data_IF_875027890894
#
_entry.id   IF_875027890894
#
_cell.length_a   1.000
_cell.length_b   1.000
_cell.length_c   1.000
_cell.angle_alpha   90.00
_cell.angle_beta   90.00
_cell.angle_gamma   90.00
#
_symmetry.space_group_name_H-M   'P 1'
#
loop_
_entity.id
_entity.type
_entity.pdbx_description
1 polymer ?
#
# COMPACT_ATOMS: atom_id res chain seq x y z
N UNK A 1 32.85 53.18 15.84
CA UNK A 1 34.42 52.36 15.48
C UNK A 1 34.34 51.52 14.00
N UNK A 2 35.50 51.75 13.39
CA UNK A 2 35.82 52.68 11.51
C UNK A 2 34.91 51.93 10.77
N UNK A 3 34.50 52.49 9.22
CA UNK A 3 34.26 51.79 8.53
C UNK A 3 35.58 50.85 7.36
N UNK A 4 35.58 50.14 6.60
CA UNK A 4 36.24 49.17 5.96
C UNK A 4 37.20 50.09 4.87
N UNK A 5 38.68 49.72 4.40
CA UNK A 5 39.57 50.38 3.40
C UNK A 5 39.15 49.34 1.89
N UNK A 6 38.51 50.60 0.99
CA UNK A 6 38.77 49.98 -0.22
C UNK A 6 40.55 49.42 -1.03
N UNK A 7 40.37 48.95 -1.46
CA UNK A 7 41.72 48.63 -2.84
C UNK A 7 40.69 48.29 -4.04
N UNK A 8 40.64 48.92 -5.40
CA UNK A 8 41.32 48.90 -5.94
C UNK A 8 42.06 48.01 -7.21
N UNK A 9 41.21 48.55 -8.47
CA UNK A 9 41.24 48.13 -9.69
C UNK A 9 43.45 48.14 -10.40
N UNK A 10 43.29 47.28 -10.68
CA UNK A 10 44.57 47.41 -12.10
C UNK A 10 44.67 46.32 -13.15
N UNK A 11 43.69 46.36 -14.54
CA UNK A 11 44.06 47.42 -15.41
C UNK A 11 45.89 46.61 -15.37
N UNK A 12 46.57 45.99 -16.61
CA UNK A 12 45.78 45.76 -18.18
C UNK A 12 47.15 44.62 -18.78
N UNK A 13 46.49 44.62 -19.99
CA UNK A 13 47.39 43.98 -21.32
C UNK A 13 46.62 42.33 -21.48
N UNK A 14 46.00 42.02 -22.13
CA UNK A 14 46.08 42.72 -23.95
C UNK A 14 46.15 42.49 -24.87
N UNK A 15 45.90 42.40 -25.79
CA UNK A 15 46.24 41.88 -27.58
C UNK A 15 46.95 40.34 -27.59
N UNK A 16 46.17 39.41 -28.78
CA UNK A 16 45.66 39.78 -30.22
C UNK A 16 45.77 38.81 -30.72
N UNK A 17 44.76 38.73 -31.82
CA UNK A 17 44.33 38.05 -33.17
C UNK A 17 45.08 36.38 -33.30
N UNK A 18 44.37 35.68 -34.08
CA UNK A 18 43.69 36.23 -35.31
C UNK A 18 42.46 35.25 -36.31
N UNK A 19 41.56 35.95 -37.28
CA UNK A 19 40.68 35.56 -37.79
C UNK A 19 40.40 34.26 -38.61
N UNK A 20 40.04 34.13 -39.20
CA UNK A 20 39.20 34.03 -40.53
C UNK A 20 37.56 33.30 -40.84
N UNK A 21 37.06 33.59 -41.08
CA UNK A 21 35.77 33.53 -42.03
C UNK A 21 35.51 31.83 -42.22
N UNK A 22 34.25 31.35 -42.61
CA UNK A 22 33.12 32.25 -43.47
C UNK A 22 31.88 31.04 -43.56
N UNK A 23 30.72 31.32 -44.15
CA UNK A 23 29.57 32.36 -44.24
C UNK A 23 28.31 31.34 -44.77
N UNK A 24 27.33 32.51 -44.07
CA UNK A 24 25.96 32.39 -45.53
C UNK A 24 24.67 30.75 -44.80
N UNK A 25 23.62 31.24 -44.34
CA UNK A 25 22.75 30.56 -43.88
C UNK A 25 21.47 31.48 -43.67
N UNK A 26 20.60 31.88 -44.85
CA UNK A 26 19.28 32.59 -44.59
C UNK A 26 18.35 32.16 -44.13
N UNK A 27 17.60 32.36 -43.63
CA UNK A 27 15.94 31.96 -43.15
C UNK A 27 15.19 32.81 -42.00
N UNK A 28 14.47 33.82 -42.94
CA UNK A 28 13.62 34.66 -42.03
C UNK A 28 12.28 34.06 -41.54
N UNK A 29 11.76 34.34 -40.58
CA UNK A 29 10.08 34.19 -40.42
C UNK A 29 10.01 34.84 -39.15
N UNK A 30 8.95 36.22 -39.34
CA UNK A 30 8.39 36.33 -38.05
C UNK A 30 6.77 36.49 -38.00
N UNK A 31 6.31 36.25 -36.85
CA UNK A 31 5.94 37.23 -36.10
C UNK A 31 4.75 36.76 -34.65
N UNK A 32 4.70 37.22 -33.59
CA UNK A 32 4.45 36.75 -32.73
C UNK A 32 2.43 36.46 -31.98
N UNK A 33 2.21 35.46 -31.95
CA UNK A 33 0.58 35.74 -31.21
C UNK A 33 0.75 35.64 -29.88
N UNK A 34 0.50 36.60 -29.63
CA UNK A 34 0.27 37.24 -27.72
C UNK A 34 -0.76 36.41 -27.34
N UNK A 35 -0.79 35.77 -26.47
CA UNK A 35 -1.80 34.97 -25.82
C UNK A 35 -1.66 35.36 -24.42
N UNK A 36 -2.59 36.69 -23.73
CA UNK A 36 -2.92 36.35 -22.09
C UNK A 36 -4.03 36.14 -21.91
N UNK A 37 -4.13 34.58 -21.14
CA UNK A 37 -5.51 34.88 -20.49
C UNK A 37 -5.34 33.79 -19.80
N UNK A 38 -5.31 34.13 -17.92
CA UNK A 38 -5.23 33.11 -16.82
C UNK A 38 -6.64 32.10 -17.29
N UNK A 39 -6.40 30.80 -17.08
CA UNK A 39 -7.52 30.07 -16.27
C UNK A 39 -7.02 29.07 -15.02
N UNK A 40 -7.98 29.59 -13.67
CA UNK A 40 -8.00 28.36 -12.68
C UNK A 40 -8.50 27.10 -13.14
N UNK A 41 -7.61 26.30 -13.18
CA UNK A 41 -8.21 24.92 -13.65
C UNK A 41 -8.11 24.14 -12.52
N UNK A 42 -9.52 24.07 -11.47
CA UNK A 42 -9.60 23.29 -10.56
C UNK A 42 -10.25 21.99 -11.04
N UNK A 43 -10.45 21.13 -10.26
CA UNK A 43 -11.31 19.85 -10.20
C UNK A 43 -10.61 18.67 -11.90
N UNK A 44 -11.35 17.49 -11.19
CA UNK A 44 -11.92 16.36 -11.90
C UNK A 44 -10.75 16.03 -12.89
N UNK A 45 -10.00 15.06 -11.78
CA UNK A 45 -9.38 13.76 -12.87
C UNK A 45 -10.44 12.62 -11.95
N UNK A 46 -11.68 12.59 -12.51
CA UNK A 46 -12.32 11.39 -12.48
C UNK A 46 -12.55 10.83 -13.77
N UNK A 47 -12.62 9.20 -13.86
CA UNK A 47 -12.97 8.31 -15.34
C UNK A 47 -11.81 8.35 -16.25
N UNK A 48 -11.76 6.83 -15.81
CA UNK A 48 -11.75 6.15 -17.21
C UNK A 48 -11.40 5.01 -16.36
N UNK A 49 -12.81 4.21 -16.33
CA UNK A 49 -13.55 2.93 -15.99
C UNK A 49 -13.55 1.76 -16.99
N UNK A 50 -13.32 0.72 -16.79
CA UNK A 50 -12.98 -0.52 -17.69
C UNK A 50 -14.29 -0.03 -18.93
N UNK A 51 -14.04 -0.22 -20.30
CA UNK A 51 -14.72 -0.97 -21.14
C UNK A 51 -14.12 -2.01 -21.85
N UNK A 52 -14.17 -3.94 -20.95
CA UNK A 52 -13.57 -4.81 -21.73
C UNK A 52 -14.10 -5.95 -21.29
N UNK A 53 -15.07 -6.84 -22.30
CA UNK A 53 -15.77 -8.00 -22.51
C UNK A 53 -15.52 -9.36 -21.30
N UNK A 54 -16.47 -9.32 -20.97
CA UNK A 54 -16.45 -10.85 -20.11
C UNK A 54 -17.68 -11.26 -21.31
N UNK A 55 -16.40 -12.28 -21.58
CA UNK A 55 -17.41 -13.60 -22.87
C UNK A 55 -18.71 -14.78 -21.86
N UNK A 56 -19.90 -14.34 -21.74
CA UNK A 56 -20.72 -15.33 -21.01
C UNK A 56 -20.91 -16.64 -21.44
N UNK A 57 -20.49 -17.72 -21.47
CA UNK A 57 -21.03 -18.73 -21.83
C UNK A 57 -22.44 -19.23 -21.05
N UNK A 58 -23.36 -19.29 -21.34
CA UNK A 58 -24.52 -19.30 -20.87
C UNK A 58 -25.47 -20.84 -20.94
N UNK A 59 -25.35 -21.56 -19.64
CA UNK A 59 -25.87 -23.06 -19.66
C UNK A 59 -27.33 -22.58 -19.51
N UNK A 60 -28.23 -23.13 -19.84
CA UNK A 60 -29.61 -22.39 -20.31
C UNK A 60 -30.34 -24.18 -19.53
N UNK A 61 -30.94 -24.49 -18.63
CA UNK A 61 -31.67 -25.62 -18.10
C UNK A 61 -32.91 -25.16 -17.51
N UNK A 62 -34.10 -25.91 -17.44
CA UNK A 62 -35.03 -26.03 -16.12
C UNK A 62 -35.94 -25.14 -16.46
N UNK A 63 -37.05 -25.08 -16.16
CA UNK A 63 -38.50 -25.60 -16.53
C UNK A 63 -39.65 -25.43 -15.70
N UNK A 64 -40.73 -25.33 -16.34
CA UNK A 64 -41.69 -24.85 -14.88
C UNK A 64 -41.91 -25.88 -14.03
N UNK A 65 -42.43 -25.95 -12.95
CA UNK A 65 -43.96 -26.57 -12.17
C UNK A 65 -44.57 -25.62 -11.44
N UNK A 66 -46.02 -26.35 -11.10
CA UNK A 66 -46.72 -24.92 -11.28
C UNK A 66 -47.65 -25.73 -9.95
N UNK A 67 -47.87 -25.48 -9.27
CA UNK A 67 -49.30 -25.64 -8.03
C UNK A 67 -48.70 -25.67 -6.91
N UNK A 68 -49.46 -25.71 -5.94
CA UNK A 68 -50.73 -25.57 -5.12
C UNK A 68 -50.89 -25.12 -3.86
N UNK A 69 -52.03 -24.08 -4.12
CA UNK A 69 -52.69 -23.14 -2.63
C UNK A 69 -53.49 -24.41 -1.74
N UNK A 70 -52.89 -24.76 -0.54
CA UNK A 70 -53.71 -25.15 0.57
C UNK A 70 -53.26 -24.67 2.05
N UNK A 71 -54.41 -23.91 2.12
CA UNK A 71 -54.75 -23.29 3.75
C UNK A 71 -54.46 -24.47 4.93
N UNK A 72 -53.65 -24.71 5.65
CA UNK A 72 -53.67 -25.98 6.76
C UNK A 72 -53.96 -24.65 8.19
N UNK A 73 -55.12 -24.67 9.00
CA UNK A 73 -55.33 -24.06 10.09
C UNK A 73 -54.60 -24.29 11.15
N UNK A 74 -53.44 -24.21 11.98
CA UNK A 74 -53.11 -24.83 13.09
C UNK A 74 -52.70 -24.23 14.22
N UNK A 75 -53.07 -24.99 14.96
CA UNK A 75 -53.46 -24.02 16.37
C UNK A 75 -52.32 -23.18 16.86
N UNK A 76 -52.10 -22.46 17.92
CA UNK A 76 -51.38 -21.42 18.45
C UNK A 76 -50.66 -22.13 19.98
N UNK A 77 -49.53 -23.09 19.69
CA UNK A 77 -48.74 -23.15 20.59
C UNK A 77 -47.55 -22.34 21.32
N UNK A 78 -47.98 -21.33 22.25
CA UNK A 78 -47.23 -20.49 22.71
C UNK A 78 -45.88 -20.73 23.32
N UNK A 79 -45.16 -21.28 23.05
CA UNK A 79 -42.97 -21.23 22.50
C UNK A 79 -42.89 -20.45 22.65
N UNK A 80 -42.21 -19.57 24.17
CA UNK A 80 -41.56 -18.47 24.08
C UNK A 80 -40.19 -19.13 23.33
N UNK A 81 -39.74 -18.79 22.55
CA UNK A 81 -38.59 -18.53 21.71
C UNK A 81 -37.85 -17.66 22.35
N UNK A 82 -36.72 -18.09 23.21
CA UNK A 82 -35.83 -17.13 23.71
C UNK A 82 -35.38 -16.88 22.44
N UNK A 83 -35.36 -15.44 22.37
CA UNK A 83 -34.40 -14.94 20.79
C UNK A 83 -32.82 -15.33 21.32
N UNK A 84 -32.36 -16.36 20.35
CA UNK A 84 -30.40 -16.21 20.38
C UNK A 84 -29.71 -14.80 19.65
N UNK A 85 -29.73 -14.37 20.72
CA UNK A 85 -28.81 -13.29 20.41
C UNK A 85 -27.84 -13.59 19.05
N UNK A 86 -27.94 -12.98 18.01
CA UNK A 86 -27.00 -13.40 16.70
C UNK A 86 -25.35 -13.38 17.49
N UNK A 87 -25.03 -14.57 17.20
CA UNK A 87 -23.59 -14.99 17.55
C UNK A 87 -22.68 -14.37 16.68
N UNK A 88 -22.27 -12.97 17.95
CA UNK A 88 -21.35 -12.14 17.28
C UNK A 88 -20.14 -12.64 16.43
N UNK A 89 -20.09 -12.34 15.28
CA UNK A 89 -18.88 -12.89 14.28
C UNK A 89 -17.53 -12.44 14.76
N UNK A 90 -16.32 -13.60 14.64
CA UNK A 90 -15.19 -13.27 15.33
C UNK A 90 -13.95 -13.48 14.29
N UNK A 91 -13.06 -12.53 14.61
CA UNK A 91 -11.82 -12.88 13.59
C UNK A 91 -10.66 -12.93 14.30
N UNK A 92 -10.13 -13.70 13.92
CA UNK A 92 -8.57 -13.99 14.72
C UNK A 92 -7.26 -13.47 13.83
N UNK A 93 -6.86 -12.74 13.88
CA UNK A 93 -5.93 -12.01 13.60
C UNK A 93 -4.20 -12.22 14.20
N UNK A 94 -2.90 -12.44 13.95
CA UNK A 94 -1.80 -12.40 14.33
C UNK A 94 -1.63 -11.29 15.04
N UNK A 95 -1.21 -11.27 15.98
CA UNK A 95 -1.04 -9.35 16.74
C UNK A 95 0.21 -9.09 16.06
N UNK A 96 -0.11 -7.61 15.25
CA UNK A 96 0.96 -7.08 14.46
C UNK A 96 2.20 -6.23 15.35
N UNK A 97 1.71 -5.84 16.47
CA UNK A 97 2.48 -4.63 17.58
C UNK A 97 4.10 -5.31 17.47
N UNK A 98 4.43 -6.45 17.85
CA UNK A 98 5.72 -7.30 17.49
C UNK A 98 6.66 -7.06 16.57
N UNK A 99 6.03 -7.18 15.49
CA UNK A 99 6.22 -6.40 14.00
C UNK A 99 6.34 -5.22 13.79
N UNK A 100 5.77 -4.01 13.96
CA UNK A 100 6.19 -3.06 13.90
C UNK A 100 7.48 -2.29 13.93
N UNK A 101 8.06 -2.12 12.66
CA UNK A 101 8.99 -0.80 12.38
C UNK A 101 9.08 0.32 13.19
N UNK A 102 10.23 0.47 13.71
CA UNK A 102 10.45 1.67 14.50
C UNK A 102 10.80 2.53 13.68
N UNK A 103 10.34 4.33 13.80
CA UNK A 103 10.90 5.28 13.06
C UNK A 103 12.10 5.05 12.62
N UNK A 104 12.82 5.31 13.82
CA UNK A 104 14.75 5.44 13.69
C UNK A 104 15.16 3.93 12.70
N UNK A 105 14.72 3.17 12.38
CA UNK A 105 14.94 2.23 11.98
C UNK A 105 14.22 2.59 10.32
N UNK A 106 13.41 3.17 9.87
CA UNK A 106 13.31 3.68 8.51
C UNK A 106 14.10 4.69 8.35
N UNK A 107 14.09 5.46 9.27
CA UNK A 107 15.14 6.65 8.92
C UNK A 107 16.51 6.53 8.49
N UNK A 108 17.39 5.56 9.33
CA UNK A 108 18.00 4.84 9.30
C UNK A 108 18.27 3.98 7.60
N UNK A 109 17.90 3.66 7.17
CA UNK A 109 17.73 3.12 5.52
C UNK A 109 17.50 3.83 4.87
N UNK A 110 17.29 5.00 5.17
CA UNK A 110 16.67 5.77 4.10
C UNK A 110 18.18 6.51 3.03
N UNK A 111 19.35 6.58 3.82
CA UNK A 111 20.29 7.28 3.05
C UNK A 111 21.22 6.14 2.34
N UNK A 112 20.44 4.69 2.47
CA UNK A 112 20.83 3.66 1.37
C UNK A 112 20.06 3.31 0.52
N UNK A 113 19.00 3.13 0.44
CA UNK A 113 17.85 3.21 -0.23
C UNK A 113 17.17 4.17 -1.14
N UNK A 114 17.85 5.65 -0.89
CA UNK A 114 17.29 6.83 -1.77
C UNK A 114 19.02 7.53 -1.63
N UNK A 115 19.95 7.44 -2.76
CA UNK A 115 21.04 7.33 -2.47
C UNK A 115 21.23 8.85 -2.99
N UNK A 116 20.83 9.33 -4.53
CA UNK A 116 20.79 10.00 -5.12
C UNK A 116 19.44 11.17 -4.78
N UNK A 117 18.63 10.63 -3.78
CA UNK A 117 17.82 11.96 -3.74
C UNK A 117 16.77 11.99 -4.94
N UNK A 118 16.77 13.41 -5.04
CA UNK A 118 15.47 13.88 -6.25
C UNK A 118 15.78 13.32 -7.57
N UNK A 119 17.20 13.07 -7.79
CA UNK A 119 17.48 12.51 -9.36
C UNK A 119 17.40 11.11 -9.18
N UNK A 120 17.16 10.58 -8.59
CA UNK A 120 17.06 9.14 -8.42
C UNK A 120 15.79 8.45 -9.00
N UNK A 121 16.36 7.16 -9.79
CA UNK A 121 15.56 6.37 -10.72
C UNK A 121 15.59 4.87 -10.87
N UNK A 122 14.81 4.17 -11.52
CA UNK A 122 14.63 2.79 -11.43
C UNK A 122 14.46 1.86 -10.21
N UNK A 123 13.88 0.91 -10.53
CA UNK A 123 14.04 -0.57 -9.38
C UNK A 123 15.18 -0.82 -8.62
N UNK A 124 15.16 -1.53 -7.78
CA UNK A 124 16.76 -1.72 -6.88
C UNK A 124 16.66 -3.08 -8.02
N UNK A 125 17.03 -3.41 -8.95
CA UNK A 125 17.55 -4.27 -9.90
C UNK A 125 18.67 -3.77 -11.03
N UNK A 126 18.13 -1.97 -11.15
CA UNK A 126 18.31 -1.27 -11.73
C UNK A 126 19.80 -0.55 -11.28
N UNK A 127 19.65 -0.50 -9.95
CA UNK A 127 21.15 0.19 -9.01
C UNK A 127 22.54 -0.78 -9.28
N UNK A 128 23.64 0.14 -9.45
CA UNK A 128 24.81 -0.19 -9.09
C UNK A 128 24.98 -1.09 -8.31
N UNK A 129 25.62 -2.30 -8.44
CA UNK A 129 26.19 -3.17 -7.71
C UNK A 129 26.53 -3.07 -6.38
N UNK A 130 27.70 -1.66 -5.98
CA UNK A 130 28.28 -1.59 -5.15
C UNK A 130 27.01 -1.19 -4.30
N UNK A 131 25.73 -0.24 -4.84
CA UNK A 131 24.97 -0.04 -3.98
C UNK A 131 24.04 -1.49 -3.38
N UNK A 132 23.38 -2.01 -4.09
CA UNK A 132 22.79 -3.57 -4.12
C UNK A 132 23.14 -4.28 -2.88
N UNK A 133 25.25 -4.58 -2.87
CA UNK A 133 26.23 -4.90 -1.69
C UNK A 133 25.88 -3.83 -0.28
N UNK A 134 25.61 -2.99 -0.36
CA UNK A 134 25.70 -2.12 0.90
C UNK A 134 24.13 -1.95 1.89
N UNK A 135 22.94 -1.82 0.87
CA UNK A 135 21.70 -2.30 1.09
C UNK A 135 21.52 -3.99 1.56
N UNK A 136 22.27 -4.68 0.88
CA UNK A 136 22.17 -6.27 1.61
C UNK A 136 23.10 -6.05 2.94
N UNK A 137 23.72 -5.70 2.70
CA UNK A 137 25.04 -5.53 4.57
C UNK A 137 23.98 -5.32 5.55
N UNK A 138 23.00 -3.99 5.20
CA UNK A 138 22.28 -3.43 6.47
C UNK A 138 20.74 -3.93 6.19
N UNK A 139 20.78 -4.72 5.35
CA UNK A 139 19.40 -5.54 5.84
C UNK A 139 19.82 -7.22 6.32
N UNK A 140 21.49 -7.19 6.81
CA UNK A 140 21.72 -8.33 7.71
C UNK A 140 22.08 -9.55 6.70
N UNK A 141 21.46 -9.58 5.38
CA UNK A 141 21.50 -10.54 4.11
C UNK A 141 23.13 -10.77 3.72
N UNK A 142 23.82 -10.21 4.38
CA UNK A 142 24.96 -10.59 3.68
C UNK A 142 25.31 -11.99 3.40
N UNK A 143 25.59 -12.31 2.55
CA UNK A 143 25.34 -13.42 1.61
C UNK A 143 26.18 -14.72 1.93
N UNK A 144 26.15 -14.33 3.46
CA UNK A 144 27.25 -16.18 4.18
C UNK A 144 26.46 -17.36 3.16
N UNK A 145 26.57 -18.07 2.36
CA UNK A 145 26.60 -18.99 2.11
C UNK A 145 25.42 -20.02 2.16
N UNK A 146 24.38 -20.29 1.74
CA UNK A 146 23.20 -21.09 1.66
C UNK A 146 23.73 -22.33 1.41
N UNK A 147 25.05 -22.90 1.18
CA UNK A 147 25.75 -23.66 0.32
C UNK A 147 26.38 -24.96 1.49
N UNK A 148 26.57 -24.26 2.45
CA UNK A 148 27.35 -25.30 3.59
C UNK A 148 27.08 -25.46 4.97
N UNK A 149 26.27 -24.23 5.25
CA UNK A 149 25.65 -25.05 6.61
C UNK A 149 24.73 -25.50 7.90
N UNK A 150 24.70 -27.14 7.69
CA UNK A 150 23.57 -28.18 7.62
C UNK A 150 24.11 -28.29 9.27
N UNK A 151 24.64 -27.92 10.02
CA UNK A 151 24.77 -28.35 11.74
C UNK A 151 25.29 -27.24 12.43
N UNK A 152 25.16 -25.84 12.57
CA UNK A 152 25.22 -25.05 13.30
C UNK A 152 23.91 -24.69 14.29
N UNK A 153 23.59 -25.63 15.51
CA UNK A 153 22.99 -25.54 16.02
C UNK A 153 23.27 -24.36 17.26
N UNK A 154 23.91 -23.82 17.08
CA UNK A 154 25.12 -22.77 17.65
C UNK A 154 25.06 -21.43 18.66
N UNK A 155 23.50 -21.30 19.67
CA UNK A 155 23.31 -20.48 20.37
C UNK A 155 23.94 -19.23 20.20
N UNK A 156 22.75 -18.57 19.09
CA UNK A 156 22.87 -17.01 19.12
C UNK A 156 23.10 -16.20 20.45
N UNK A 157 24.01 -15.74 20.62
CA UNK A 157 24.19 -14.55 21.59
C UNK A 157 23.02 -13.31 21.45
N UNK A 158 23.08 -12.82 22.74
CA UNK A 158 22.01 -11.66 22.68
C UNK A 158 22.42 -10.65 21.79
N UNK A 159 22.15 -10.79 20.29
CA UNK A 159 22.72 -9.28 19.35
C UNK A 159 20.54 -8.67 19.88
N UNK A 160 21.04 -7.61 20.56
CA UNK A 160 19.66 -7.10 21.05
C UNK A 160 18.53 -6.80 19.82
N UNK A 161 17.25 -7.58 19.94
CA UNK A 161 16.37 -7.81 19.08
C UNK A 161 15.73 -6.47 18.64
N UNK A 162 16.19 -5.77 17.51
CA UNK A 162 16.11 -4.63 16.53
C UNK A 162 15.23 -5.62 15.50
N UNK A 163 14.05 -5.45 15.16
CA UNK A 163 13.30 -5.59 14.15
C UNK A 163 13.60 -5.16 12.87
N UNK A 164 14.59 -5.79 12.10
CA UNK A 164 15.41 -5.50 11.35
C UNK A 164 14.22 -5.75 9.98
N UNK A 165 14.04 -4.11 9.19
CA UNK A 165 13.58 -3.66 7.82
C UNK A 165 13.75 -5.47 6.87
N UNK A 166 12.37 -5.82 6.51
CA UNK A 166 13.16 -6.81 5.73
C UNK A 166 13.35 -6.30 4.16
N UNK A 167 13.53 -7.36 3.03
CA UNK A 167 13.99 -6.83 1.45
C UNK A 167 12.51 -5.73 1.08
N UNK A 168 11.55 -6.49 0.79
CA UNK A 168 10.04 -6.61 0.20
C UNK A 168 9.70 -4.70 1.02
N UNK A 169 9.78 -4.83 2.41
CA UNK A 169 9.53 -3.61 3.09
C UNK A 169 10.34 -2.45 2.85
N UNK A 170 12.01 -2.83 2.76
CA UNK A 170 12.62 -1.58 2.30
C UNK A 170 12.48 -1.04 0.44
N UNK A 171 12.61 -1.78 -0.17
CA UNK A 171 11.71 -1.56 -1.53
C UNK A 171 10.72 -0.62 -1.89
N UNK A 172 9.49 -1.23 -0.65
CA UNK A 172 8.39 -0.29 -0.68
C UNK A 172 8.46 1.08 0.04
N UNK A 173 9.41 1.03 1.00
CA UNK A 173 9.59 2.01 2.03
C UNK A 173 10.57 3.12 0.35
N UNK A 174 11.27 2.62 0.12
CA UNK A 174 12.19 3.26 -0.84
C UNK A 174 11.21 3.70 -2.55
N UNK A 175 10.27 3.08 -2.63
CA UNK A 175 9.74 3.58 -3.87
C UNK A 175 8.58 4.54 -3.34
N UNK A 176 8.25 4.65 -2.30
CA UNK A 176 7.14 5.96 -1.45
C UNK A 176 8.20 6.95 -1.11
N UNK A 177 9.55 6.88 -1.13
CA UNK A 177 10.48 8.17 -0.63
C UNK A 177 10.38 8.83 -2.13
N UNK A 178 10.70 8.01 -3.11
CA UNK A 178 11.27 8.54 -4.64
C UNK A 178 10.00 9.43 -5.55
N UNK A 179 8.78 8.62 -4.78
CA UNK A 179 7.43 9.27 -5.34
C UNK A 179 7.13 10.43 -4.90
N UNK A 180 7.61 10.76 -3.47
CA UNK A 180 7.30 12.05 -2.50
C UNK A 180 8.71 13.05 -2.98
N UNK A 181 9.47 12.53 -3.45
CA UNK A 181 10.67 13.46 -3.92
C UNK A 181 10.30 13.89 -5.22
N UNK A 182 9.58 13.54 -5.72
CA UNK A 182 8.83 13.56 -6.86
C UNK A 182 7.45 13.49 -7.38
N UNK A 183 6.80 14.57 -6.81
CA UNK A 183 5.41 14.62 -6.68
C UNK A 183 4.78 14.26 -8.23
N UNK A 184 5.40 15.27 -8.99
CA UNK A 184 5.44 15.61 -10.71
C UNK A 184 5.42 14.58 -11.15
N UNK A 185 6.36 13.54 -11.35
CA UNK A 185 6.75 12.17 -12.13
C UNK A 185 5.66 11.11 -11.72
N UNK A 186 5.13 10.36 -12.87
CA UNK A 186 4.54 8.99 -12.96
C UNK A 186 5.12 8.00 -12.43
N UNK A 187 4.54 6.59 -11.96
CA UNK A 187 5.37 5.87 -11.54
C UNK A 187 6.16 5.16 -12.83
N UNK A 188 5.94 5.25 -14.31
CA UNK A 188 6.34 4.99 -15.62
C UNK A 188 7.64 5.68 -15.27
N UNK A 189 7.43 7.30 -14.71
CA UNK A 189 8.49 8.30 -15.24
C UNK A 189 9.88 8.13 -14.58
N UNK A 190 9.35 7.72 -13.06
CA UNK A 190 10.05 7.56 -12.32
C UNK A 190 10.92 5.65 -12.53
N UNK A 191 10.68 4.85 -13.39
CA UNK A 191 11.22 3.48 -13.74
C UNK A 191 10.72 2.66 -12.26
N UNK A 192 9.20 2.91 -11.65
CA UNK A 192 9.31 2.14 -10.53
C UNK A 192 7.73 1.79 -10.84
N UNK A 193 7.73 0.65 -11.91
CA UNK A 193 6.58 0.05 -12.95
C UNK A 193 5.89 0.68 -13.87
N UNK A 194 4.94 -0.35 -14.56
CA UNK A 194 3.78 0.46 -15.55
C UNK A 194 2.69 0.33 -14.27
N UNK A 195 1.63 1.97 -14.38
CA UNK A 195 0.44 1.92 -14.06
C UNK A 195 -0.28 0.81 -13.71
N UNK A 196 -0.33 0.06 -14.84
CA UNK A 196 -1.30 -1.45 -15.25
C UNK A 196 -0.44 -2.79 -14.02
N UNK A 197 0.64 -2.97 -14.48
CA UNK A 197 1.14 -3.86 -13.07
C UNK A 197 0.74 -3.61 -11.88
N UNK A 198 0.96 -2.55 -11.52
CA UNK A 198 0.55 -1.61 -9.73
C UNK A 198 -0.77 -1.94 -9.69
N UNK A 199 -1.74 -1.58 -10.22
CA UNK A 199 -3.07 -1.83 -10.02
C UNK A 199 -3.38 -3.42 -9.86
N UNK A 200 -3.02 -4.02 -11.19
CA UNK A 200 -2.99 -5.86 -11.52
C UNK A 200 -2.30 -6.66 -9.76
N UNK A 201 -1.78 -5.79 -9.07
CA UNK A 201 -0.78 -6.30 -8.24
C UNK A 201 -1.75 -6.02 -6.71
N UNK A 202 -2.18 -4.88 -6.81
CA UNK A 202 -3.35 -4.21 -5.96
C UNK A 202 -4.72 -5.37 -6.20
N UNK A 203 -5.23 -5.35 -7.21
CA UNK A 203 -6.34 -6.18 -7.46
C UNK A 203 -6.28 -7.54 -6.59
N UNK A 204 -5.25 -8.12 -7.08
CA UNK A 204 -4.71 -9.52 -6.77
C UNK A 204 -4.36 -9.47 -5.00
N UNK A 205 -4.13 -8.27 -4.83
CA UNK A 205 -4.02 -8.03 -3.39
C UNK A 205 -5.47 -8.47 -2.52
N UNK A 206 -5.95 -7.33 -3.02
CA UNK A 206 -7.40 -7.42 -2.31
C UNK A 206 -8.13 -8.87 -2.38
N UNK A 207 -7.84 -9.49 -3.81
CA UNK A 207 -8.40 -10.99 -4.12
C UNK A 207 -8.24 -11.82 -2.65
N UNK A 208 -6.77 -11.73 -2.28
CA UNK A 208 -6.38 -12.72 -1.37
C UNK A 208 -7.13 -12.29 -0.11
N UNK A 209 -7.37 -10.97 0.15
CA UNK A 209 -8.07 -10.48 1.60
C UNK A 209 -9.55 -11.21 1.28
N UNK A 210 -9.97 -10.94 0.57
CA UNK A 210 -11.45 -11.42 0.04
C UNK A 210 -11.45 -12.76 0.15
N UNK A 211 -10.69 -14.06 -0.48
CA UNK A 211 -10.44 -15.28 -0.54
C UNK A 211 -10.40 -15.44 1.38
N UNK A 212 -9.30 -14.69 2.10
CA UNK A 212 -9.48 -15.42 3.10
C UNK A 212 -10.35 -15.03 3.97
N UNK A 213 -11.02 -13.42 3.95
CA UNK A 213 -12.22 -13.44 4.71
C UNK A 213 -13.64 -14.30 4.77
N UNK A 214 -13.64 -14.82 3.29
CA UNK A 214 -14.54 -15.68 2.48
C UNK A 214 -14.41 -17.26 3.60
N UNK A 215 -13.18 -17.97 3.77
CA UNK A 215 -12.37 -18.88 3.81
C UNK A 215 -12.91 -18.93 6.03
N UNK A 216 -12.96 -17.95 6.22
CA UNK A 216 -13.56 -17.55 7.59
C UNK A 216 -15.08 -17.10 8.04
N UNK A 217 -15.67 -17.59 6.22
CA UNK A 217 -17.10 -17.40 6.89
C UNK A 217 -17.45 -15.88 7.16
N UNK A 218 -16.97 -14.99 7.14
CA UNK A 218 -16.91 -13.41 7.33
C UNK A 218 -17.90 -12.84 5.86
N UNK A 219 -19.03 -12.53 6.42
CA UNK A 219 -19.60 -11.42 4.93
C UNK A 219 -19.56 -10.14 5.58
N UNK A 220 -19.31 -9.82 4.05
CA UNK A 220 -18.94 -8.28 3.87
C UNK A 220 -19.57 -8.32 2.49
N UNK A 221 -19.51 -6.85 2.24
CA UNK A 221 -19.70 -6.24 1.12
C UNK A 221 -18.57 -5.21 0.21
N UNK A 222 -17.80 -6.09 -0.52
CA UNK A 222 -16.61 -5.71 -1.52
C UNK A 222 -17.09 -4.21 -1.98
N UNK A 223 -15.93 -3.58 -3.26
CA UNK A 223 -15.97 -2.48 -3.14
C UNK A 223 -17.28 -2.02 -4.47
N UNK A 224 -17.51 -3.45 -5.38
CA UNK A 224 -18.28 -3.39 -6.55
C UNK A 224 -19.77 -3.57 -5.59
N UNK A 225 -20.26 -4.55 -4.92
CA UNK A 225 -21.60 -4.26 -4.47
C UNK A 225 -21.83 -3.37 -3.66
N UNK A 226 -20.64 -2.25 -3.04
CA UNK A 226 -20.97 -1.06 -1.68
C UNK A 226 -21.44 0.44 -3.22
N UNK A 227 -20.84 -0.19 -3.79
CA UNK A 227 -21.17 0.68 -5.78
C UNK A 227 -22.57 0.51 -5.97
N UNK A 228 -23.00 -0.77 -6.09
CA UNK A 228 -24.56 -1.01 -6.61
C UNK A 228 -25.62 -0.16 -5.92
N UNK A 229 -25.30 -1.18 -4.43
CA UNK A 229 -26.18 -0.45 -3.42
C UNK A 229 -26.46 0.99 -2.98
N UNK A 230 -25.39 2.25 -3.79
CA UNK A 230 -25.65 3.16 -3.41
C UNK A 230 -25.90 3.75 -5.00
N UNK A 231 -25.78 2.99 -6.28
CA UNK A 231 -26.47 3.54 -7.52
C UNK A 231 -28.04 3.06 -6.90
N UNK A 232 -28.52 2.24 -6.57
CA UNK A 232 -29.82 1.40 -5.78
C UNK A 232 -30.43 2.22 -5.20
N UNK A 233 -29.93 2.54 -3.85
CA UNK A 233 -30.54 3.21 -3.03
C UNK A 233 -30.13 4.74 -2.89
N UNK A 234 -29.09 5.18 -3.26
CA UNK A 234 -28.47 6.50 -3.12
C UNK A 234 -28.94 7.89 -3.54
N UNK A 235 -29.45 8.86 -2.86
CA UNK A 235 -29.63 10.36 -3.38
C UNK A 235 -28.47 11.00 -2.87
N UNK A 236 -27.50 11.64 -4.03
CA UNK A 236 -26.42 12.46 -3.89
C UNK A 236 -24.92 11.71 -3.94
N UNK A 237 -23.77 12.63 -3.58
CA UNK A 237 -22.81 11.74 -3.69
C UNK A 237 -22.31 10.90 -2.88
N UNK A 238 -21.44 9.74 -3.74
CA UNK A 238 -21.61 8.76 -2.78
C UNK A 238 -20.21 9.11 -2.14
N UNK A 239 -20.41 7.86 -0.77
CA UNK A 239 -18.81 8.50 -0.10
C UNK A 239 -17.80 7.74 -0.21
N UNK A 240 -16.54 7.48 0.47
CA UNK A 240 -15.65 6.64 -0.04
C UNK A 240 -16.06 5.48 0.42
N UNK A 241 -16.24 4.12 -0.17
CA UNK A 241 -16.16 3.19 0.01
C UNK A 241 -14.58 2.44 0.48
N UNK A 242 -14.77 1.72 1.73
CA UNK A 242 -13.58 0.66 2.02
C UNK A 242 -13.81 -0.63 0.50
N UNK A 243 -12.32 -0.91 1.32
CA UNK A 243 -12.22 -2.46 -0.08
C UNK A 243 -13.09 -3.44 0.41
N UNK A 244 -13.55 -3.28 1.60
CA UNK A 244 -14.40 -4.57 2.08
C UNK A 244 -15.25 -4.15 3.66
N UNK A 245 -16.78 -3.55 3.49
CA UNK A 245 -17.45 -3.26 4.62
C UNK A 245 -18.42 -4.63 5.22
N UNK A 246 -18.49 -5.34 6.78
CA UNK A 246 -19.23 -5.87 7.22
C UNK A 246 -20.50 -5.76 7.16
N UNK A 247 -21.21 -6.97 6.87
CA UNK A 247 -22.87 -6.90 5.89
C UNK A 247 -23.80 -6.57 7.57
N UNK A 248 -23.28 -7.29 8.48
CA UNK A 248 -24.48 -7.43 9.86
C UNK A 248 -24.08 -6.88 10.99
N UNK A 249 -23.40 -5.42 10.93
CA UNK A 249 -23.36 -4.56 12.04
C UNK A 249 -21.36 -4.81 11.71
N UNK A 250 -20.73 -5.15 13.00
CA UNK A 250 -19.48 -5.39 13.24
C UNK A 250 -19.12 -6.68 13.52
N UNK A 251 -17.81 -7.00 13.30
CA UNK A 251 -16.45 -7.72 13.41
C UNK A 251 -15.89 -7.68 14.48
N UNK A 252 -15.90 -8.81 15.76
CA UNK A 252 -15.10 -8.76 16.88
C UNK A 252 -13.45 -9.25 16.43
N UNK A 253 -12.29 -8.31 16.32
CA UNK A 253 -11.26 -8.69 15.64
C UNK A 253 -10.36 -9.02 17.10
N UNK A 254 -9.98 -10.38 17.34
CA UNK A 254 -9.40 -10.93 18.36
C UNK A 254 -7.48 -10.70 18.03
N UNK A 255 -6.54 -10.17 18.83
CA UNK A 255 -5.37 -10.18 18.14
C UNK A 255 -4.74 -11.42 19.11
N UNK A 256 -3.97 -12.32 18.32
CA UNK A 256 -3.64 -13.59 18.82
C UNK A 256 -2.08 -13.62 19.14
N UNK A 257 -1.49 -13.74 20.19
CA UNK A 257 0.28 -13.85 20.26
C UNK A 257 0.46 -14.94 19.38
N UNK A 258 2.06 -14.66 19.05
CA UNK A 258 2.56 -15.81 17.98
C UNK A 258 3.30 -16.63 19.03
N UNK A 259 2.67 -17.19 19.66
CA UNK A 259 2.94 -18.68 20.18
C UNK A 259 3.58 -19.48 19.51
N UNK A 260 5.06 -19.36 19.32
CA UNK A 260 5.99 -20.52 18.86
C UNK A 260 6.23 -21.45 19.44
N UNK A 261 5.88 -21.19 20.86
CA UNK A 261 6.03 -21.93 22.09
C UNK A 261 4.67 -22.32 22.47
N UNK A 262 3.83 -23.40 21.65
CA UNK A 262 2.84 -23.80 22.02
C UNK A 262 3.12 -24.50 23.11
N UNK A 263 2.87 -24.22 24.70
CA UNK A 263 2.36 -24.79 25.55
C UNK A 263 0.71 -25.07 25.62
N UNK A 264 0.46 -26.28 25.65
CA UNK A 264 -0.99 -26.63 25.27
C UNK A 264 -2.64 -26.43 25.62
N UNK A 265 -2.40 -25.29 26.10
CA UNK A 265 -3.31 -25.01 27.30
C UNK A 265 -4.01 -23.50 27.59
N UNK A 266 -3.09 -22.86 26.76
CA UNK A 266 -4.08 -21.12 26.96
C UNK A 266 -3.51 -20.27 25.27
N UNK A 267 -4.45 -20.20 24.55
CA UNK A 267 -4.48 -19.60 23.54
C UNK A 267 -5.09 -17.80 24.21
N UNK A 268 -3.82 -17.43 24.68
CA UNK A 268 -3.92 -16.02 25.30
C UNK A 268 -4.14 -15.18 23.96
N UNK A 269 -5.32 -14.33 24.17
CA UNK A 269 -5.95 -13.53 23.17
C UNK A 269 -5.32 -11.94 23.83
N UNK A 270 -4.77 -11.31 22.89
CA UNK A 270 -4.27 -10.08 23.78
C UNK A 270 -4.72 -8.73 23.38
N UNK A 271 -5.36 -8.31 22.64
CA UNK A 271 -6.21 -7.38 22.56
C UNK A 271 -7.68 -7.85 21.26
N UNK A 272 -8.87 -7.14 22.17
CA UNK A 272 -10.00 -7.56 21.40
C UNK A 272 -10.08 -6.03 20.76
N UNK A 273 -10.84 -5.89 19.69
CA UNK A 273 -11.75 -4.64 18.39
C UNK A 273 -12.79 -4.98 18.38
N UNK A 274 -13.70 -4.43 18.32
CA UNK A 274 -14.90 -4.02 17.37
C UNK A 274 -14.03 -3.02 16.28
N UNK A 275 -14.46 -4.09 15.32
CA UNK A 275 -14.37 -3.61 13.63
C UNK A 275 -15.74 -3.27 12.78
N UNK A 276 -15.84 -2.53 11.86
CA UNK A 276 -16.76 -2.20 10.62
C UNK A 276 -16.66 -2.28 9.39
N UNK A 277 -14.94 -2.27 9.08
CA UNK A 277 -14.47 -2.26 7.56
C UNK A 277 -13.16 -2.86 7.59
N UNK A 278 -12.39 -2.94 6.65
CA UNK A 278 -11.30 -3.75 6.21
C UNK A 278 -10.90 -3.23 5.00
N UNK A 279 -9.80 -2.17 5.04
CA UNK A 279 -9.11 -1.72 3.91
C UNK A 279 -7.85 -2.67 3.26
N UNK A 280 -7.54 -3.05 2.39
CA UNK A 280 -6.05 -3.43 1.81
C UNK A 280 -5.04 -2.56 1.27
N UNK A 281 -3.63 -2.50 1.76
CA UNK A 281 -2.97 -1.89 1.22
C UNK A 281 -1.39 -2.62 0.81
N UNK A 282 -0.97 -2.88 -0.51
CA UNK A 282 -0.31 -3.68 -1.06
C UNK A 282 1.15 -3.17 -0.49
N UNK A 283 1.34 -1.95 0.04
CA UNK A 283 2.56 -1.29 0.13
C UNK A 283 2.73 -1.44 1.83
N UNK A 284 4.36 -0.79 2.38
CA UNK A 284 4.59 -0.89 3.55
C UNK A 284 4.05 0.38 4.26
N UNK A 285 3.10 0.24 5.04
CA UNK A 285 3.09 1.87 5.75
C UNK A 285 4.08 2.34 6.58
N UNK A 286 5.06 3.11 6.12
CA UNK A 286 6.07 3.98 6.25
C UNK A 286 5.47 5.10 7.05
N UNK A 287 6.18 5.25 8.56
CA UNK A 287 6.26 6.32 9.33
C UNK A 287 6.43 7.35 8.90
N UNK A 288 7.90 7.54 7.84
CA UNK A 288 8.57 8.22 7.57
C UNK A 288 8.31 9.55 6.43
N UNK A 289 7.03 8.63 5.81
CA UNK A 289 6.18 10.00 5.06
C UNK A 289 5.14 10.56 5.46
N UNK A 290 5.42 12.14 5.57
CA UNK A 290 4.21 13.14 5.75
C UNK A 290 2.68 12.97 5.47
N UNK A 291 2.15 12.96 6.25
CA UNK A 291 0.62 12.75 6.24
C UNK A 291 0.11 13.96 4.91
N UNK A 292 -1.09 14.16 4.62
CA UNK A 292 -1.54 14.90 3.77
C UNK A 292 -0.43 15.09 2.68
N UNK A 293 0.02 14.53 1.99
CA UNK A 293 0.93 14.66 1.07
C UNK A 293 -0.03 13.80 -0.27
N UNK A 294 0.06 14.14 -1.67
CA UNK A 294 -0.41 12.99 -2.74
C UNK A 294 0.03 11.53 -3.34
N UNK A 295 0.86 11.33 -1.76
CA UNK A 295 1.30 10.00 -2.01
C UNK A 295 0.54 8.83 -1.44
N UNK A 296 0.43 7.99 -1.46
CA UNK A 296 -0.14 6.66 -1.50
C UNK A 296 -0.05 7.04 -0.02
N UNK A 297 0.91 6.94 0.68
CA UNK A 297 0.95 6.79 1.92
C UNK A 297 0.61 8.36 2.97
N UNK A 298 0.85 9.31 2.32
CA UNK A 298 0.17 10.58 3.02
C UNK A 298 -1.35 10.69 2.85
N UNK A 299 -1.87 10.09 1.99
CA UNK A 299 -3.53 10.01 1.96
C UNK A 299 -4.14 9.00 3.18
N UNK A 300 -3.66 7.94 3.68
CA UNK A 300 -4.14 7.11 4.49
C UNK A 300 -4.56 8.02 5.64
N UNK A 301 -4.06 8.59 6.74
CA UNK A 301 -4.92 9.27 7.49
C UNK A 301 -6.16 10.07 6.77
N UNK A 302 -5.93 10.71 6.34
CA UNK A 302 -7.33 11.49 5.72
C UNK A 302 -8.24 10.33 5.23
N UNK A 303 -7.95 9.89 4.55
CA UNK A 303 -8.83 8.16 4.10
C UNK A 303 -9.70 7.76 5.30
N UNK A 304 -8.64 7.53 6.23
CA UNK A 304 -9.07 6.56 7.04
C UNK A 304 -10.15 7.21 8.24
N UNK A 305 -9.87 8.57 8.15
CA UNK A 305 -10.48 9.32 9.29
C UNK A 305 -12.01 9.66 8.63
N UNK A 306 -11.86 9.73 7.26
CA UNK A 306 -12.97 9.56 6.49
C UNK A 306 -14.22 8.66 6.85
N UNK A 307 -13.39 7.13 6.29
CA UNK A 307 -13.89 5.54 6.84
C UNK A 307 -14.54 5.91 8.22
N UNK A 308 -13.82 6.13 9.27
CA UNK A 308 -14.58 5.80 10.32
C UNK A 308 -15.61 6.97 10.68
N UNK A 309 -15.51 8.20 10.31
CA UNK A 309 -16.77 9.19 10.01
C UNK A 309 -18.14 8.57 9.50
N UNK A 310 -17.86 7.63 8.47
CA UNK A 310 -19.22 7.30 7.98
C UNK A 310 -19.21 5.45 8.46
N UNK A 311 -18.23 4.99 8.59
CA UNK A 311 -18.79 3.71 9.27
C UNK A 311 -18.45 3.06 10.57
N UNK A 312 -17.61 4.17 11.33
CA UNK A 312 -17.17 3.43 12.88
C UNK A 312 -16.00 2.89 12.53
N UNK A 313 -14.78 2.56 13.67
CA UNK A 313 -13.91 1.76 13.93
C UNK A 313 -13.09 0.90 12.45
N UNK A 314 -12.15 0.24 12.24
CA UNK A 314 -12.15 -0.56 11.23
C UNK A 314 -10.14 -0.99 11.42
N UNK A 315 -10.07 -1.76 10.13
CA UNK A 315 -8.66 -1.85 10.11
C UNK A 315 -7.89 -1.44 8.42
N UNK A 316 -6.90 -1.51 8.89
CA UNK A 316 -6.41 -1.41 7.44
C UNK A 316 -5.04 -2.59 7.52
N UNK A 317 -5.16 -3.52 6.60
CA UNK A 317 -3.86 -4.72 6.44
C UNK A 317 -2.93 -4.36 5.39
N UNK A 318 -1.60 -4.20 5.97
CA UNK A 318 -0.67 -3.96 5.34
C UNK A 318 0.11 -5.58 4.62
N UNK A 319 0.20 -5.37 3.28
CA UNK A 319 1.26 -6.39 2.64
C UNK A 319 2.33 -6.83 3.18
N UNK A 320 3.21 -5.75 3.79
CA UNK A 320 4.65 -5.39 3.79
C UNK A 320 4.74 -5.18 6.00
N UNK A 321 3.43 -4.67 6.09
CA UNK A 321 3.63 -4.27 7.48
C UNK A 321 3.58 -2.77 7.51
N UNK A 322 3.31 -2.46 8.94
CA UNK A 322 3.38 -1.04 8.97
C UNK A 322 4.47 -0.45 9.92
N UNK A 323 5.08 0.85 10.04
CA UNK A 323 5.81 1.86 10.74
C UNK A 323 5.07 1.44 12.20
N UNK A 324 5.38 1.79 13.32
CA UNK A 324 5.35 1.65 14.34
C UNK A 324 4.62 2.96 14.48
N UNK A 325 5.29 4.69 14.33
CA UNK A 325 4.45 5.95 14.24
C UNK A 325 2.72 5.78 13.70
N UNK A 326 2.92 4.95 12.54
CA UNK A 326 1.73 5.37 11.02
C UNK A 326 0.91 3.94 12.07
N UNK A 327 0.75 3.28 12.50
CA UNK A 327 0.19 2.38 13.61
C UNK A 327 -0.13 3.20 14.91
N UNK A 328 0.61 3.91 15.40
CA UNK A 328 -0.08 4.18 16.73
C UNK A 328 -1.08 5.81 16.17
N UNK A 329 -0.85 6.07 15.00
CA UNK A 329 -1.49 7.56 14.76
C UNK A 329 -2.80 6.95 14.15
N UNK A 330 -2.89 5.55 13.11
CA UNK A 330 -3.86 4.81 13.09
C UNK A 330 -5.28 4.48 14.38
N UNK A 331 -3.71 4.25 15.16
CA UNK A 331 -4.47 3.69 16.22
C UNK A 331 -5.51 4.64 17.03
N UNK A 332 -5.01 5.69 17.42
CA UNK A 332 -5.58 7.01 17.98
C UNK A 332 -6.96 7.34 17.26
N UNK A 333 -7.32 6.95 15.59
CA UNK A 333 -8.30 7.23 15.16
C UNK A 333 -9.09 6.08 14.99
N UNK A 334 -9.25 5.34 16.04
CA UNK A 334 -9.93 3.42 15.54
C UNK A 334 -9.59 3.06 14.58
N UNK A 335 -8.56 2.82 14.10
CA UNK A 335 -7.87 1.88 12.93
C UNK A 335 -6.55 0.98 13.66
N UNK A 336 -7.37 -0.14 13.52
CA UNK A 336 -6.03 -0.98 13.89
C UNK A 336 -4.93 -1.17 12.17
N UNK A 337 -4.23 -1.36 11.94
CA UNK A 337 -3.09 -1.71 11.16
C UNK A 337 -2.25 -2.69 11.41
N UNK A 338 -2.98 -4.13 10.51
CA UNK A 338 -2.58 -5.52 10.25
C UNK A 338 -1.59 -5.72 9.53
N UNK A 339 -1.03 -6.87 9.24
CA UNK A 339 -0.26 -7.76 8.49
C UNK A 339 -0.46 -8.67 8.04
N UNK A 340 -0.25 -9.45 6.74
CA UNK A 340 -0.25 -10.50 6.17
C UNK A 340 -0.03 -11.88 6.26
N UNK A 341 0.40 -11.76 8.02
CA UNK A 341 0.74 -13.31 8.49
C UNK A 341 -0.82 -13.97 8.42
N UNK A 342 -1.00 -15.22 7.79
CA UNK A 342 -2.04 -15.45 8.13
C UNK A 342 -2.91 -15.83 6.48
N UNK A 343 -2.38 -14.60 5.27
CA UNK A 343 -2.77 -14.62 4.34
C UNK A 343 -2.11 -15.26 3.27
N UNK A 344 -2.97 -16.23 2.17
CA UNK A 344 -2.19 -16.42 1.02
C UNK A 344 -1.48 -15.43 0.16
N UNK A 345 -0.25 -15.24 -0.38
CA UNK A 345 -0.01 -13.97 -1.41
C UNK A 345 0.85 -14.73 -2.62
N UNK A 346 0.64 -16.54 -2.68
CA UNK A 346 1.51 -17.05 -3.81
C UNK A 346 0.87 -15.56 -5.03
N UNK A 347 -0.12 -15.97 -5.52
CA UNK A 347 -0.68 -15.40 -6.82
C UNK A 347 -0.04 -13.98 -6.84
N UNK A 348 0.00 -13.20 -5.95
CA UNK A 348 0.66 -11.64 -5.76
C UNK A 348 1.62 -11.51 -5.93
N UNK A 349 2.84 -12.71 -5.08
CA UNK A 349 4.11 -12.99 -5.26
C UNK A 349 4.47 -13.42 -7.04
N UNK A 350 3.84 -13.80 -7.53
CA UNK A 350 3.80 -14.73 -8.99
C UNK A 350 3.75 -13.25 -9.83
N UNK A 351 3.24 -12.84 -9.69
CA UNK A 351 2.70 -11.30 -10.42
C UNK A 351 3.86 -10.32 -10.25
N UNK A 352 4.66 -10.28 -9.10
CA UNK A 352 5.44 -9.32 -8.97
C UNK A 352 6.68 -9.90 -9.28
N UNK A 353 7.10 -11.29 -9.12
CA UNK A 353 8.66 -11.72 -9.72
C UNK A 353 8.55 -11.16 -11.10
N UNK A 354 7.29 -11.31 -11.94
CA UNK A 354 7.34 -10.88 -13.46
C UNK A 354 7.71 -9.72 -13.76
N UNK A 355 7.32 -8.54 -13.09
CA UNK A 355 8.30 -6.99 -13.32
C UNK A 355 8.78 -6.74 -12.46
N UNK A 356 8.55 -6.75 -11.12
CA UNK A 356 9.86 -6.64 -10.18
C UNK A 356 11.17 -7.39 -9.80
N UNK A 357 11.39 -8.40 -11.02
CA UNK A 357 12.03 -9.63 -10.75
C UNK A 357 13.45 -9.05 -11.29
N UNK A 358 14.33 -9.91 -11.23
CA UNK A 358 15.70 -9.86 -11.60
C UNK A 358 15.76 -10.99 -13.17
N UNK A 359 16.67 -11.37 -13.53
CA UNK A 359 16.39 -12.33 -14.40
C UNK A 359 16.47 -13.70 -14.01
N UNK A 360 16.96 -13.75 -12.30
CA UNK A 360 16.70 -14.95 -11.48
C UNK A 360 15.05 -14.77 -10.59
N UNK A 361 14.29 -14.45 -10.95
CA UNK A 361 13.22 -14.23 -10.24
C UNK A 361 13.37 -13.70 -8.97
N UNK A 362 14.14 -12.97 -8.05
CA UNK A 362 14.35 -12.42 -7.37
C UNK A 362 13.96 -11.17 -7.23
N UNK A 363 12.75 -11.03 -6.19
CA UNK A 363 12.41 -9.85 -6.56
C UNK A 363 13.09 -8.82 -5.69
N UNK A 364 13.37 -7.70 -6.51
CA UNK A 364 13.90 -6.27 -6.41
C UNK A 364 13.49 -5.33 -7.20
N UNK A 365 12.20 -4.74 -6.47
CA UNK A 365 11.90 -3.50 -6.60
C UNK A 365 12.64 -2.38 -6.53
#
# INVERSE_FOLDING_TARGET
MNPPPKRRRSQENDSSATSTNRSDGSGRHSNPTRYKNGGRSRNNRHREYYNRHGTSHASNSNELLRGTDSETTSLTASSTTVAESPSETELHWPNPSPHYIPLSEEERMLPALVHWGKSERGMMKDQPPFRLQKILKLLGTNGKDRRNNKHSYGKHKNSNNLVQINLLQSLSLRRHHLKLLNPTLSMPALRLGSNADIRISADLFEQCIETHLTKLAIQFWNEKDQKRMHEENGVGRQPLTPDFRIKNGSLKLLLTQDTFVRTATDDTVCETQTIFWIEAKMFYGASTIPHDTDNAVGTILPKARQYVSYYGPGAIVFMYGCGAKLARELKEIGVIALDCRGVDLERVFSHQIGWCGDGNGNVLF
#
